data_IF_124650494609
#
_entry.id   IF_124650494609
#
_cell.length_a   1.000
_cell.length_b   1.000
_cell.length_c   1.000
_cell.angle_alpha   90.00
_cell.angle_beta   90.00
_cell.angle_gamma   90.00
#
_symmetry.space_group_name_H-M   'P 1'
#
loop_
_entity.id
_entity.type
_entity.pdbx_description
1 polymer ?
#
# COMPACT_ATOMS: atom_id res chain seq x y z
N UNK A 1 6.08 -1.14 -33.37
CA UNK A 1 6.99 -1.20 -32.64
C UNK A 1 7.79 -0.48 -32.22
N UNK A 2 7.46 1.08 -33.29
CA UNK A 2 7.81 2.58 -33.39
C UNK A 2 7.65 2.63 -32.08
N UNK A 3 5.67 3.37 -31.76
CA UNK A 3 5.45 3.78 -30.91
C UNK A 3 4.94 3.08 -29.40
N UNK A 4 5.99 1.66 -29.17
CA UNK A 4 6.14 1.12 -27.96
C UNK A 4 7.87 2.09 -27.52
N UNK A 5 8.43 2.04 -29.00
CA UNK A 5 9.53 2.58 -28.34
C UNK A 5 9.76 4.02 -28.35
N UNK A 6 9.00 4.51 -28.84
CA UNK A 6 8.77 6.71 -28.91
C UNK A 6 8.20 6.44 -27.40
N UNK A 7 7.35 5.89 -26.62
CA UNK A 7 7.27 5.98 -25.56
C UNK A 7 7.55 5.42 -24.37
N UNK A 8 9.01 4.71 -24.55
CA UNK A 8 9.58 4.66 -24.13
C UNK A 8 11.10 5.59 -23.80
N UNK A 9 10.91 6.05 -24.66
CA UNK A 9 12.10 7.35 -24.97
C UNK A 9 11.47 8.72 -24.35
N UNK A 10 10.34 8.83 -24.18
CA UNK A 10 9.75 9.94 -23.85
C UNK A 10 9.97 9.74 -22.34
N UNK A 11 10.86 11.15 -22.10
CA UNK A 11 11.43 11.33 -21.05
C UNK A 11 10.57 11.71 -19.70
N UNK A 12 9.23 11.91 -19.85
CA UNK A 12 8.38 12.54 -19.12
C UNK A 12 7.82 10.94 -18.61
N UNK A 13 7.62 10.24 -19.24
CA UNK A 13 6.78 8.41 -19.37
C UNK A 13 8.14 7.80 -17.82
N UNK A 14 9.73 8.02 -18.82
CA UNK A 14 10.86 6.79 -17.60
C UNK A 14 10.20 8.11 -16.35
N UNK A 15 10.81 9.68 -16.57
CA UNK A 15 10.23 9.67 -15.10
C UNK A 15 8.89 9.15 -13.95
N UNK A 16 8.21 8.97 -14.63
CA UNK A 16 6.77 8.65 -14.12
C UNK A 16 7.05 7.56 -13.73
N UNK A 17 7.48 6.65 -14.68
CA UNK A 17 7.39 4.98 -14.54
C UNK A 17 8.45 4.62 -13.57
N UNK A 18 9.34 5.59 -13.06
CA UNK A 18 10.56 5.43 -12.19
C UNK A 18 9.84 5.39 -10.69
N UNK A 19 9.09 6.44 -10.95
CA UNK A 19 8.30 6.99 -9.50
C UNK A 19 7.32 6.18 -9.51
N UNK A 20 6.38 6.04 -9.99
CA UNK A 20 5.33 4.86 -9.85
C UNK A 20 5.92 3.51 -9.37
N UNK A 21 6.70 2.65 -9.92
CA UNK A 21 8.08 1.71 -10.01
C UNK A 21 8.00 1.89 -8.46
N UNK A 22 9.21 2.69 -7.99
CA UNK A 22 9.49 2.55 -6.44
C UNK A 22 8.49 2.84 -5.46
N UNK A 23 7.72 3.34 -6.17
CA UNK A 23 6.71 3.60 -5.12
C UNK A 23 5.92 2.17 -4.66
N UNK A 24 5.97 1.26 -5.87
CA UNK A 24 5.03 0.15 -6.13
C UNK A 24 6.33 -1.14 -5.41
N UNK A 25 7.34 -0.45 -5.24
CA UNK A 25 8.89 -1.31 -4.42
C UNK A 25 8.56 -1.52 -2.96
N UNK A 26 8.24 0.19 -2.73
CA UNK A 26 8.06 0.61 -1.29
C UNK A 26 6.57 -0.18 -0.32
N UNK A 27 5.41 -0.07 -1.39
CA UNK A 27 4.43 -0.13 -0.67
C UNK A 27 4.36 -1.98 -1.19
N UNK A 28 4.70 -3.02 -1.91
CA UNK A 28 4.95 -4.12 -1.65
C UNK A 28 5.75 -4.41 -0.25
N UNK A 29 6.84 -3.57 -0.16
CA UNK A 29 7.65 -3.96 1.11
C UNK A 29 6.64 -3.64 2.72
N UNK A 30 6.08 -2.69 2.17
CA UNK A 30 5.22 -1.79 3.39
C UNK A 30 3.81 -3.13 3.96
N UNK A 31 3.17 -3.29 2.89
CA UNK A 31 2.67 -4.00 2.92
C UNK A 31 2.58 -5.62 3.46
N UNK A 32 3.86 -5.88 3.20
CA UNK A 32 4.52 -7.13 3.77
C UNK A 32 3.95 -7.42 5.42
N UNK A 33 4.36 -6.20 6.09
CA UNK A 33 4.39 -5.80 7.76
C UNK A 33 2.92 -5.74 7.73
N UNK A 34 2.03 -5.18 7.07
CA UNK A 34 0.03 -4.76 7.07
C UNK A 34 -0.10 -6.00 7.03
N UNK A 35 0.20 -7.09 5.73
CA UNK A 35 -0.68 -8.27 5.89
C UNK A 35 -0.10 -9.17 7.15
N UNK A 36 1.35 -9.33 7.17
CA UNK A 36 1.53 -10.20 7.91
C UNK A 36 1.21 -10.46 9.81
N UNK A 37 0.81 -8.75 9.80
CA UNK A 37 0.40 -8.49 11.15
C UNK A 37 -1.11 -8.38 11.39
N UNK A 38 -2.19 -9.25 9.72
CA UNK A 38 -4.03 -9.51 9.66
C UNK A 38 -4.24 -7.77 9.95
N UNK A 39 -3.46 -6.44 9.59
CA UNK A 39 -3.87 -5.45 9.37
C UNK A 39 -4.46 -5.03 8.25
N UNK A 40 -4.75 -5.96 6.74
CA UNK A 40 -5.10 -5.40 5.81
C UNK A 40 -5.61 -3.99 5.41
N UNK A 41 -6.95 -4.07 6.64
CA UNK A 41 -7.73 -2.90 6.77
C UNK A 41 -7.13 -1.42 6.60
N UNK A 42 -6.03 -1.52 7.28
CA UNK A 42 -5.52 -0.26 7.87
C UNK A 42 -4.98 0.48 6.71
N UNK A 43 -4.37 0.40 5.79
CA UNK A 43 -4.20 0.88 4.55
C UNK A 43 -5.55 1.52 4.33
N UNK A 44 -6.27 0.95 3.93
CA UNK A 44 -7.61 1.69 3.19
C UNK A 44 -8.13 2.65 4.39
N UNK A 45 -8.65 2.07 5.81
CA UNK A 45 -8.83 3.47 6.77
C UNK A 45 -7.66 4.58 6.77
N UNK A 46 -6.69 4.35 6.80
CA UNK A 46 -5.45 5.69 6.72
C UNK A 46 -5.52 6.27 5.43
N UNK A 47 -5.72 5.79 3.97
CA UNK A 47 -5.97 6.42 2.86
C UNK A 47 -6.95 7.42 2.99
N UNK A 48 -7.65 6.69 3.41
CA UNK A 48 -9.32 7.90 3.66
C UNK A 48 -8.83 8.46 4.89
N UNK A 49 -8.29 8.09 6.06
CA UNK A 49 -7.76 9.43 6.78
C UNK A 49 -7.12 10.46 6.44
N UNK A 50 -6.34 10.01 5.03
CA UNK A 50 -5.70 10.78 5.11
C UNK A 50 -6.03 12.41 4.10
N UNK A 51 -7.30 11.92 3.58
CA UNK A 51 -8.21 12.68 2.78
C UNK A 51 -8.41 14.01 3.23
N UNK A 52 -8.85 14.26 4.73
CA UNK A 52 -9.56 15.72 5.06
C UNK A 52 -8.27 16.43 5.54
N UNK A 53 -7.06 15.38 5.58
CA UNK A 53 -6.24 16.42 5.80
C UNK A 53 -5.03 17.27 4.31
N UNK A 54 -5.30 16.06 3.26
CA UNK A 54 -4.86 17.03 2.04
C UNK A 54 -5.74 18.40 2.00
N UNK A 55 -7.12 18.48 2.55
CA UNK A 55 -8.09 19.26 2.06
C UNK A 55 -7.72 20.43 2.87
N UNK A 56 -7.71 20.51 4.37
CA UNK A 56 -7.36 21.18 4.86
C UNK A 56 -5.98 21.95 4.94
N UNK A 57 -4.78 21.29 4.28
CA UNK A 57 -3.57 22.28 4.25
C UNK A 57 -3.88 22.87 3.20
N UNK A 58 -5.03 22.22 2.03
CA UNK A 58 -4.81 23.12 0.50
C UNK A 58 -5.93 24.46 1.13
N UNK A 59 -6.65 23.99 2.18
CA UNK A 59 -7.27 25.67 2.29
C UNK A 59 -6.92 26.38 3.06
N UNK A 60 -5.84 26.07 3.36
CA UNK A 60 -5.16 26.78 5.07
C UNK A 60 -4.07 27.76 3.94
N UNK A 61 -3.81 27.25 3.18
CA UNK A 61 -2.31 27.73 1.99
C UNK A 61 -2.95 28.22 0.53
N UNK A 62 -3.56 27.72 0.22
CA UNK A 62 -4.59 27.96 -1.23
C UNK A 62 -3.60 27.68 -2.22
N UNK A 63 -2.40 26.79 -1.89
CA UNK A 63 -1.04 26.41 -2.97
C UNK A 63 -1.12 25.48 -3.42
N UNK A 64 -1.00 24.70 -4.60
CA UNK A 64 -0.80 23.47 -4.55
C UNK A 64 0.91 22.84 -4.00
N UNK A 65 1.24 22.58 -3.12
CA UNK A 65 2.43 22.65 -3.07
C UNK A 65 2.44 20.97 -2.18
N UNK A 66 2.74 20.14 -2.35
CA UNK A 66 3.28 18.43 -2.69
C UNK A 66 3.77 18.44 -1.33
N UNK A 67 4.67 19.30 -0.72
CA UNK A 67 5.15 19.01 0.89
C UNK A 67 3.84 19.29 1.90
N UNK A 68 3.30 20.33 1.65
CA UNK A 68 2.73 20.38 2.97
C UNK A 68 1.62 19.72 2.86
N UNK A 69 0.62 19.38 1.42
CA UNK A 69 -0.67 18.75 1.20
C UNK A 69 0.09 17.14 1.86
N UNK A 70 1.29 16.98 1.64
CA UNK A 70 1.76 15.34 2.37
C UNK A 70 1.90 15.32 3.61
N UNK A 71 2.18 16.76 4.61
CA UNK A 71 2.48 16.81 5.48
C UNK A 71 1.05 16.79 6.55
N UNK A 72 -0.60 17.79 5.54
CA UNK A 72 -1.20 17.52 6.09
C UNK A 72 -2.05 16.25 6.05
N UNK A 73 -1.72 15.55 4.99
CA UNK A 73 -2.18 14.24 5.26
C UNK A 73 -1.49 13.37 6.03
N UNK A 74 -0.05 13.51 6.33
CA UNK A 74 0.35 12.83 7.44
C UNK A 74 -0.14 13.05 8.56
N UNK A 75 0.16 14.15 9.20
CA UNK A 75 -0.50 14.26 10.00
C UNK A 75 -1.76 14.11 10.20
N UNK A 76 -2.81 13.99 9.79
CA UNK A 76 -4.55 13.80 9.49
C UNK A 76 -4.31 11.79 9.83
N UNK A 77 -3.61 11.57 9.20
CA UNK A 77 -3.25 9.62 9.14
C UNK A 77 -2.72 9.52 10.33
N UNK A 78 -1.44 10.38 11.03
CA UNK A 78 -1.19 9.73 12.70
C UNK A 78 -2.14 9.80 13.50
N UNK A 79 -3.08 11.06 13.51
CA UNK A 79 -4.22 11.34 14.13
C UNK A 79 -5.20 10.05 13.99
N UNK A 80 -5.33 9.51 13.02
CA UNK A 80 -6.31 8.79 13.06
C UNK A 80 -5.74 7.37 13.10
N UNK A 81 -4.30 6.92 13.41
CA UNK A 81 -3.67 6.04 13.67
C UNK A 81 -3.35 5.91 15.58
N UNK A 82 -3.38 6.97 15.81
CA UNK A 82 -3.69 7.38 17.23
C UNK A 82 -4.85 7.39 18.20
N UNK A 83 -5.94 7.68 17.34
CA UNK A 83 -7.46 7.30 17.38
C UNK A 83 -7.53 6.02 17.42
N UNK A 84 -7.13 4.80 16.23
CA UNK A 84 -7.38 3.59 16.43
C UNK A 84 -6.77 2.77 17.28
N UNK A 85 -5.27 3.21 17.86
CA UNK A 85 -5.14 2.40 19.03
C UNK A 85 -5.15 2.67 20.18
N UNK A 86 -6.03 4.40 20.30
CA UNK A 86 -6.56 4.79 21.48
C UNK A 86 -7.78 3.84 21.85
N UNK A 87 -8.30 3.15 20.39
CA UNK A 87 -9.85 2.58 20.96
C UNK A 87 -9.68 1.29 20.74
N UNK A 88 -8.62 1.09 20.47
CA UNK A 88 -8.33 -0.66 20.51
C UNK A 88 -7.33 -1.21 21.45
N UNK A 89 -6.99 0.05 22.68
CA UNK A 89 -6.12 -0.32 23.80
C UNK A 89 -6.63 -1.41 24.84
N UNK A 90 -6.09 -1.17 25.99
CA UNK A 90 -5.72 -2.86 26.78
C UNK A 90 -7.32 -2.67 27.58
N UNK A 91 -8.13 -1.51 27.35
CA UNK A 91 -9.20 -1.56 27.92
C UNK A 91 -10.48 -1.19 27.01
N UNK A 92 -10.55 -1.28 25.67
CA UNK A 92 -11.23 -1.13 25.00
C UNK A 92 -12.50 -2.16 24.84
N UNK A 93 -13.79 -1.70 24.68
CA UNK A 93 -14.81 -2.11 24.20
C UNK A 93 -15.33 -2.70 22.46
N UNK A 94 -14.27 -2.09 22.14
CA UNK A 94 -14.22 -2.27 20.36
C UNK A 94 -13.19 -2.90 20.17
N UNK A 95 -13.65 -3.88 18.92
CA UNK A 95 -13.03 -4.83 18.16
C UNK A 95 -11.86 -4.18 16.91
N UNK A 96 -10.98 -3.81 16.96
CA UNK A 96 -10.11 -3.47 15.82
C UNK A 96 -10.79 -3.17 14.18
N UNK A 97 -11.52 -4.53 13.72
CA UNK A 97 -12.23 -3.99 12.70
C UNK A 97 -13.13 -3.45 12.95
N UNK A 98 -14.13 -2.89 13.93
CA UNK A 98 -14.98 -2.06 13.91
C UNK A 98 -14.14 -0.59 14.23
N UNK A 99 -12.96 -0.29 15.10
CA UNK A 99 -12.33 0.64 15.31
C UNK A 99 -12.07 1.59 13.76
N UNK A 100 -11.65 0.76 12.76
CA UNK A 100 -11.24 0.66 11.16
C UNK A 100 -12.46 1.10 10.53
N UNK A 101 -13.56 0.70 10.35
CA UNK A 101 -14.64 1.16 9.80
C UNK A 101 -15.12 2.53 10.56
N UNK A 102 -15.16 2.65 11.72
CA UNK A 102 -15.86 4.01 12.16
C UNK A 102 -14.92 4.99 11.59
N UNK A 103 -13.31 4.51 11.85
CA UNK A 103 -11.95 5.83 11.33
C UNK A 103 -12.38 6.17 9.87
N UNK A 104 -12.52 5.16 8.90
CA UNK A 104 -12.62 5.39 7.78
C UNK A 104 -14.29 5.89 7.40
N UNK A 105 -15.24 5.74 8.39
CA UNK A 105 -16.16 6.24 7.49
C UNK A 105 -16.11 7.86 7.65
N UNK A 106 -16.32 7.85 9.10
CA UNK A 106 -16.19 9.74 9.96
C UNK A 106 -14.96 10.10 8.89
N UNK A 107 -13.73 9.77 9.17
CA UNK A 107 -12.65 10.50 8.02
C UNK A 107 -12.85 10.99 6.95
N UNK A 108 -13.61 10.01 5.58
CA UNK A 108 -14.19 9.50 4.69
C UNK A 108 -15.09 10.91 4.22
N UNK A 109 -16.20 10.61 5.35
CA UNK A 109 -16.92 11.82 5.36
C UNK A 109 -16.96 12.97 5.49
N UNK A 110 -15.82 13.06 6.27
CA UNK A 110 -15.70 14.74 6.96
C UNK A 110 -14.42 15.49 5.41
N UNK A 111 -14.03 14.45 5.12
CA UNK A 111 -12.87 14.72 3.67
C UNK A 111 -13.49 15.05 2.43
N UNK A 112 -14.56 14.34 2.68
CA UNK A 112 -15.42 14.73 0.87
C UNK A 112 -16.49 15.74 1.28
N UNK A 113 -17.31 16.10 2.69
CA UNK A 113 -17.35 16.90 2.91
C UNK A 113 -16.55 18.88 2.43
N UNK A 114 -15.72 18.34 3.39
CA UNK A 114 -14.28 19.57 3.10
C UNK A 114 -14.16 19.75 1.54
N UNK A 115 -14.13 18.58 0.67
CA UNK A 115 -13.63 18.72 -0.57
C UNK A 115 -14.60 19.62 -1.60
N UNK A 116 -16.23 18.92 -1.23
CA UNK A 116 -17.32 19.70 -1.89
C UNK A 116 -17.32 21.02 -1.23
N UNK A 117 -17.01 21.52 0.01
CA UNK A 117 -16.91 22.99 0.18
C UNK A 117 -15.60 24.06 -0.69
N UNK A 118 -14.35 22.79 -0.70
CA UNK A 118 -13.68 23.63 -1.52
C UNK A 118 -13.51 23.66 -2.73
N UNK A 119 -14.56 22.94 -3.61
CA UNK A 119 -14.73 23.36 -5.01
C UNK A 119 -15.49 24.20 -5.28
N UNK A 120 -16.81 24.71 -3.87
CA UNK A 120 -17.06 26.32 -4.32
C UNK A 120 -16.25 27.47 -4.29
N UNK A 121 -15.13 27.86 -3.91
CA UNK A 121 -14.04 28.72 -3.97
C UNK A 121 -13.67 29.23 -5.12
N UNK A 122 -13.87 30.17 -5.52
CA UNK A 122 -12.46 30.70 -6.75
C UNK A 122 -11.47 30.14 -7.60
N UNK A 123 -11.10 29.72 -5.90
CA UNK A 123 -9.53 28.94 -6.58
C UNK A 123 -9.32 27.07 -6.29
N UNK A 124 -10.82 26.99 -6.84
CA UNK A 124 -10.65 25.43 -6.52
C UNK A 124 -10.62 24.54 -7.70
N UNK A 125 -10.12 24.90 -8.82
CA UNK A 125 -10.12 24.18 -10.31
C UNK A 125 -8.35 24.30 -10.24
N UNK A 126 -7.79 25.19 -9.12
CA UNK A 126 -5.94 25.06 -9.18
C UNK A 126 -5.61 23.46 -8.11
N UNK A 127 -6.71 23.31 -7.38
CA UNK A 127 -6.52 22.57 -6.38
C UNK A 127 -5.94 20.87 -7.18
N UNK A 128 -6.54 21.15 -7.84
CA UNK A 128 -6.52 19.75 -8.16
C UNK A 128 -6.94 18.15 -7.84
N UNK A 129 -7.37 18.70 -6.62
CA UNK A 129 -7.51 17.36 -5.35
C UNK A 129 -8.24 16.12 -5.57
N UNK A 130 -9.40 16.22 -6.68
CA UNK A 130 -9.76 14.63 -7.44
C UNK A 130 -8.79 14.18 -7.85
N UNK A 131 -7.78 14.64 -8.30
CA UNK A 131 -7.01 13.39 -8.35
C UNK A 131 -5.85 12.74 -7.29
N UNK A 132 -6.36 13.21 -6.13
CA UNK A 132 -5.70 12.21 -5.22
C UNK A 132 -6.56 11.21 -4.76
N UNK A 133 -7.90 11.26 -5.34
CA UNK A 133 -8.85 10.25 -5.40
C UNK A 133 -8.67 9.01 -6.24
N UNK A 134 -8.73 9.09 -7.44
CA UNK A 134 -8.55 8.61 -8.30
C UNK A 134 -6.93 8.06 -8.91
N UNK A 135 -6.50 8.59 -8.58
CA UNK A 135 -4.64 8.76 -8.90
C UNK A 135 -4.38 8.97 -10.22
N UNK A 136 -3.25 10.18 -10.55
CA UNK A 136 -2.94 10.77 -12.19
C UNK A 136 -1.73 10.72 -11.60
N UNK A 137 -0.65 10.08 -12.43
CA UNK A 137 0.64 9.90 -12.31
C UNK A 137 1.17 11.05 -13.55
N UNK A 138 0.13 10.95 -14.44
CA UNK A 138 0.72 12.23 -15.77
C UNK A 138 0.89 13.47 -15.13
N UNK A 139 0.12 13.64 -13.83
CA UNK A 139 0.32 15.11 -13.50
C UNK A 139 1.46 15.63 -12.54
N UNK A 140 2.30 14.20 -12.21
CA UNK A 140 3.18 14.51 -11.44
C UNK A 140 4.59 14.96 -11.54
N UNK A 141 4.94 16.09 -11.39
CA UNK A 141 6.19 17.14 -11.76
C UNK A 141 7.07 16.03 -11.17
N UNK A 142 8.25 16.72 -12.13
CA UNK A 142 9.67 16.00 -11.74
C UNK A 142 10.38 15.83 -9.92
N UNK A 143 9.57 17.20 -9.57
CA UNK A 143 10.21 17.38 -8.10
C UNK A 143 9.15 16.16 -7.36
N UNK A 144 7.92 15.98 -7.47
CA UNK A 144 7.77 15.38 -6.97
C UNK A 144 7.98 13.66 -6.60
N UNK A 145 8.67 13.38 -7.68
CA UNK A 145 9.03 11.88 -7.95
C UNK A 145 10.61 11.92 -7.47
N UNK A 146 11.56 12.92 -7.40
CA UNK A 146 12.29 12.89 -6.73
C UNK A 146 12.43 12.93 -5.01
N UNK A 147 11.07 13.38 -4.46
CA UNK A 147 10.23 13.74 -3.26
C UNK A 147 10.38 12.19 -2.87
N UNK A 148 9.17 11.56 -4.32
CA UNK A 148 8.76 9.61 -3.92
C UNK A 148 10.57 9.29 -3.53
N UNK A 149 11.47 9.30 -4.23
CA UNK A 149 12.46 8.75 -4.34
C UNK A 149 13.06 8.81 -3.11
N UNK A 150 13.00 10.28 -2.55
CA UNK A 150 14.17 9.86 -1.28
C UNK A 150 13.58 9.50 -0.45
N UNK A 151 12.80 10.01 -0.24
CA UNK A 151 11.60 9.35 0.78
C UNK A 151 11.81 7.61 1.25
N UNK A 152 11.32 7.47 -0.21
CA UNK A 152 10.95 5.88 -0.26
C UNK A 152 12.08 4.97 -0.17
N UNK A 153 13.22 5.42 -0.24
CA UNK A 153 14.87 5.35 -0.12
C UNK A 153 15.14 5.18 1.55
N UNK A 154 14.45 6.29 1.81
CA UNK A 154 15.21 6.31 3.51
C UNK A 154 13.85 5.42 4.12
N UNK A 155 12.82 5.27 3.64
CA UNK A 155 11.92 4.36 5.17
C UNK A 155 12.49 3.07 4.32
N UNK A 156 12.78 2.62 3.50
CA UNK A 156 13.78 1.26 2.90
C UNK A 156 15.03 0.96 3.77
N UNK A 157 15.91 2.07 3.56
CA UNK A 157 16.93 2.12 4.84
C UNK A 157 16.52 1.72 5.84
N UNK A 158 15.68 2.25 6.71
CA UNK A 158 15.25 2.19 7.92
C UNK A 158 14.81 0.98 8.56
N UNK A 159 13.91 0.23 6.72
CA UNK A 159 13.30 -1.29 7.35
C UNK A 159 14.23 -1.65 7.47
N UNK A 160 15.52 -1.65 6.34
CA UNK A 160 16.87 -2.39 6.59
C UNK A 160 17.67 -2.42 7.97
N UNK A 161 17.69 -1.07 7.79
CA UNK A 161 18.59 -1.39 9.36
C UNK A 161 18.17 -1.67 10.80
N UNK A 162 16.34 -1.55 11.03
CA UNK A 162 15.84 -1.76 11.95
C UNK A 162 14.98 -3.55 11.35
N UNK A 163 15.65 -3.63 10.80
CA UNK A 163 14.85 -5.35 10.24
C UNK A 163 14.99 -6.14 11.15
N UNK A 164 15.46 -6.61 12.45
CA UNK A 164 15.44 -7.62 13.38
C UNK A 164 14.22 -6.98 14.14
N UNK A 165 14.41 -6.02 14.60
CA UNK A 165 13.07 -5.46 15.61
C UNK A 165 11.74 -5.42 15.19
N UNK A 166 11.70 -5.11 13.41
CA UNK A 166 10.47 -5.04 13.11
C UNK A 166 10.18 -6.29 13.04
N UNK A 167 10.92 -7.45 12.13
CA UNK A 167 10.56 -8.56 12.37
C UNK A 167 9.78 -9.12 13.65
N UNK A 168 10.68 -8.82 14.83
CA UNK A 168 10.10 -9.59 16.26
C UNK A 168 8.73 -8.70 16.49
N UNK A 169 8.11 -7.46 16.19
CA UNK A 169 7.27 -6.79 16.46
C UNK A 169 6.04 -7.18 15.89
N UNK A 170 6.33 -7.55 14.34
CA UNK A 170 5.50 -8.57 13.65
C UNK A 170 4.90 -9.63 13.68
N UNK A 171 5.82 -10.28 14.30
CA UNK A 171 5.61 -11.48 14.93
C UNK A 171 5.00 -12.17 16.00
N UNK A 172 5.20 -11.02 16.98
CA UNK A 172 5.00 -11.30 18.01
C UNK A 172 5.44 -10.08 18.89
N UNK A 173 4.26 -9.17 19.08
CA UNK A 173 4.53 -7.32 19.67
C UNK A 173 4.68 -7.94 21.28
N UNK A 174 3.97 -7.99 21.76
CA UNK A 174 3.93 -8.25 22.90
C UNK A 174 5.18 -9.47 23.74
N UNK A 175 5.68 -9.98 23.46
CA UNK A 175 7.05 -10.41 23.39
C UNK A 175 8.28 -9.37 23.47
N UNK A 176 7.79 -9.03 21.98
CA UNK A 176 8.96 -7.85 22.26
C UNK A 176 8.94 -6.90 22.91
N UNK A 177 7.49 -6.43 23.38
CA UNK A 177 7.35 -5.48 24.83
C UNK A 177 7.95 -6.06 26.19
N UNK A 178 8.55 -7.41 26.34
CA UNK A 178 9.16 -8.00 27.37
C UNK A 178 10.74 -7.78 27.72
N UNK A 179 11.04 -7.49 26.17
CA UNK A 179 12.48 -7.32 25.97
C UNK A 179 13.20 -6.08 25.92
N UNK A 180 14.65 -6.64 26.46
CA UNK A 180 15.22 -4.90 26.76
C UNK A 180 15.12 -4.32 25.56
N UNK A 181 14.51 -2.97 25.34
CA UNK A 181 14.66 -2.38 24.33
C UNK A 181 13.29 -1.39 23.71
N UNK A 182 13.94 -0.11 23.02
CA UNK A 182 12.64 0.66 22.65
C UNK A 182 11.29 -0.04 21.88
N UNK A 183 10.99 -1.10 22.13
CA UNK A 183 10.13 -1.56 21.11
C UNK A 183 8.92 -1.06 20.94
N UNK A 184 7.93 -0.12 22.08
CA UNK A 184 7.24 0.60 21.66
C UNK A 184 7.15 1.97 21.14
N UNK A 185 8.22 2.67 20.86
CA UNK A 185 9.05 3.44 19.82
C UNK A 185 8.80 2.53 18.24
N UNK A 186 9.69 1.58 18.43
CA UNK A 186 9.98 0.68 17.22
C UNK A 186 8.60 0.59 16.74
N UNK A 187 7.27 0.32 17.58
CA UNK A 187 6.26 -0.12 17.15
C UNK A 187 4.79 1.23 16.34
N UNK A 188 5.33 2.05 16.84
CA UNK A 188 5.10 3.46 16.51
C UNK A 188 5.58 4.14 15.42
N UNK A 189 7.24 3.59 15.44
CA UNK A 189 7.59 4.52 13.66
C UNK A 189 6.92 3.69 12.62
N UNK A 190 7.51 1.96 12.84
CA UNK A 190 6.58 1.18 11.51
C UNK A 190 5.50 1.73 11.37
N UNK A 191 4.22 2.10 12.09
CA UNK A 191 3.40 2.79 11.63
C UNK A 191 3.02 4.14 11.51
N UNK A 192 4.43 4.91 11.65
CA UNK A 192 4.59 6.51 11.04
C UNK A 192 5.17 5.74 9.47
N UNK A 193 5.95 4.78 9.28
CA UNK A 193 6.56 4.33 8.03
C UNK A 193 5.41 4.07 6.68
N UNK A 194 4.56 3.54 7.46
CA UNK A 194 3.16 2.91 6.76
C UNK A 194 2.55 3.95 6.61
N UNK A 195 2.27 5.22 7.62
CA UNK A 195 1.47 6.28 6.76
C UNK A 195 1.99 6.78 6.10
N UNK A 196 3.72 7.31 5.97
CA UNK A 196 4.34 7.57 5.01
C UNK A 196 3.53 7.58 3.77
N UNK A 197 4.03 5.83 3.65
CA UNK A 197 3.87 5.27 2.13
C UNK A 197 3.10 5.49 1.79
N UNK A 198 1.39 5.61 2.60
CA UNK A 198 0.42 5.55 2.11
C UNK A 198 0.20 6.76 1.53
N UNK A 199 1.09 8.02 2.00
CA UNK A 199 0.47 9.60 2.01
C UNK A 199 1.19 9.88 0.89
N UNK A 200 2.44 9.20 0.44
CA UNK A 200 3.12 9.12 -1.22
C UNK A 200 2.56 8.66 -1.88
N UNK A 201 1.76 7.25 -1.56
CA UNK A 201 1.08 6.95 -2.77
C UNK A 201 -0.27 7.53 -3.34
N UNK A 202 -0.61 8.78 -2.89
CA UNK A 202 -1.78 9.23 -2.94
C UNK A 202 -1.83 9.69 -4.35
N UNK A 203 -1.16 10.72 -4.64
CA UNK A 203 -0.52 11.62 -5.47
C UNK A 203 -0.71 10.93 -6.93
N UNK A 204 0.32 9.47 -7.02
CA UNK A 204 0.03 8.54 -7.70
C UNK A 204 -0.79 7.82 -8.43
N UNK A 205 -1.20 6.64 -6.97
CA UNK A 205 -1.77 5.99 -6.92
C UNK A 205 -3.55 6.22 -7.04
N UNK A 206 -4.19 7.17 -6.02
CA UNK A 206 -4.73 7.29 -4.97
C UNK A 206 -5.13 6.73 -4.08
N UNK A 207 -5.99 7.55 -3.46
CA UNK A 207 -6.67 7.38 -1.91
C UNK A 207 -7.58 5.48 -1.63
N UNK A 208 -8.07 5.54 -2.86
CA UNK A 208 -9.05 4.41 -2.95
C UNK A 208 -8.02 3.29 -3.31
N UNK A 209 -7.21 3.02 -4.08
CA UNK A 209 -6.38 2.49 -4.95
C UNK A 209 -5.27 1.71 -4.03
N UNK A 210 -4.15 2.73 -3.14
CA UNK A 210 -3.37 2.76 -2.33
C UNK A 210 -3.75 1.45 -1.29
N UNK A 211 -4.43 0.96 -1.11
CA UNK A 211 -4.48 -0.02 -0.35
C UNK A 211 -4.39 -1.18 -1.11
N UNK A 212 -4.56 -1.21 -2.23
CA UNK A 212 -4.51 -2.78 -3.03
C UNK A 212 -3.44 -2.73 -3.42
N UNK A 213 -2.66 -1.42 -3.55
CA UNK A 213 -1.13 -1.38 -3.79
C UNK A 213 -0.46 -2.05 -3.13
N UNK A 214 -0.50 -1.64 -1.95
CA UNK A 214 0.32 -2.38 -0.30
C UNK A 214 -0.54 -3.63 -0.25
N UNK A 215 -1.51 -4.13 -0.25
CA UNK A 215 -1.94 -5.71 0.15
C UNK A 215 -1.67 -6.54 -1.16
N UNK A 216 -2.07 -6.20 -2.03
CA UNK A 216 -2.03 -7.62 -3.54
C UNK A 216 -0.76 -8.27 -3.49
N UNK A 217 0.58 -7.27 -4.06
CA UNK A 217 2.01 -7.75 -3.63
C UNK A 217 2.28 -9.02 -2.55
N UNK A 218 1.99 -8.35 -1.39
CA UNK A 218 1.81 -9.09 -0.37
C UNK A 218 1.16 -10.06 -0.23
N UNK A 219 0.14 -10.37 -0.79
CA UNK A 219 -0.58 -11.66 -0.87
C UNK A 219 0.11 -12.42 -1.72
N UNK A 220 0.68 -12.35 -3.08
CA UNK A 220 1.03 -12.38 -4.16
C UNK A 220 2.35 -13.17 -3.80
N UNK A 221 3.50 -12.61 -2.71
CA UNK A 221 4.52 -12.92 -2.51
C UNK A 221 4.42 -14.09 -1.54
N UNK A 222 3.65 -14.12 -0.55
CA UNK A 222 3.43 -14.78 0.75
C UNK A 222 2.77 -16.28 0.04
N UNK A 223 2.30 -16.53 -1.30
CA UNK A 223 1.76 -17.93 -1.87
C UNK A 223 3.35 -18.41 -2.33
N UNK A 224 4.49 -18.04 -2.86
CA UNK A 224 5.77 -18.44 -3.25
C UNK A 224 6.97 -18.64 -1.97
N UNK A 225 7.29 -18.13 -0.78
CA UNK A 225 7.74 -18.39 0.22
C UNK A 225 6.95 -18.07 1.81
N UNK A 226 7.55 -18.77 2.67
CA UNK A 226 7.12 -18.73 3.87
C UNK A 226 8.30 -17.52 4.63
N UNK A 227 9.47 -17.29 4.23
CA UNK A 227 10.42 -17.28 4.84
C UNK A 227 10.33 -15.60 4.45
N UNK A 228 9.89 -14.89 5.75
CA UNK A 228 9.67 -13.48 5.70
C UNK A 228 10.94 -12.34 4.74
N UNK A 229 11.81 -12.64 4.88
CA UNK A 229 12.63 -12.05 4.10
C UNK A 229 12.90 -12.32 2.45
N UNK A 230 12.44 -13.46 1.99
CA UNK A 230 12.15 -13.53 0.78
C UNK A 230 10.58 -13.16 0.17
N UNK A 231 9.42 -13.09 0.71
CA UNK A 231 8.43 -12.37 0.87
C UNK A 231 8.37 -11.03 0.62
N UNK A 232 9.23 -10.26 1.92
CA UNK A 232 9.35 -8.58 1.45
C UNK A 232 10.16 -8.27 -0.10
N UNK A 233 11.12 -9.31 -0.51
CA UNK A 233 11.70 -8.82 -1.71
C UNK A 233 10.92 -9.25 -3.12
N UNK A 234 9.67 -10.59 -2.89
CA UNK A 234 8.95 -10.60 -4.12
C UNK A 234 8.29 -9.64 -3.71
N UNK A 235 7.68 -9.34 -2.85
CA UNK A 235 6.28 -8.38 -2.34
C UNK A 235 6.66 -7.06 -3.61
N UNK A 236 7.96 -6.38 -2.45
CA UNK A 236 8.69 -5.48 -3.84
C UNK A 236 8.96 -5.26 -4.98
N UNK A 237 9.06 -6.06 -5.52
CA UNK A 237 9.31 -6.94 -7.50
C UNK A 237 7.88 -6.89 -7.40
N UNK A 238 6.97 -7.55 -7.34
CA UNK A 238 5.78 -7.77 -7.71
C UNK A 238 5.39 -5.99 -7.97
N UNK A 239 5.19 -5.58 -6.40
CA UNK A 239 4.80 -3.92 -6.68
C UNK A 239 6.03 -2.99 -7.62
N UNK A 240 7.00 -3.05 -7.93
CA UNK A 240 8.06 -2.62 -8.96
C UNK A 240 7.30 -3.11 -10.18
N UNK A 241 7.13 -4.06 -10.71
CA UNK A 241 6.64 -4.46 -11.86
C UNK A 241 5.28 -3.58 -12.12
N UNK A 242 4.22 -4.12 -11.06
CA UNK A 242 2.93 -3.30 -11.24
C UNK A 242 2.77 -1.93 -11.58
N UNK A 243 3.62 -1.24 -10.64
CA UNK A 243 3.98 -0.03 -10.75
C UNK A 243 4.43 0.54 -12.67
N UNK A 244 5.57 0.00 -12.91
CA UNK A 244 6.13 0.00 -14.23
C UNK A 244 5.31 -0.57 -15.24
N UNK A 245 4.73 -1.06 -15.02
CA UNK A 245 3.65 -2.01 -16.16
C UNK A 245 2.05 -1.12 -16.71
N UNK A 246 1.65 -0.58 -15.39
CA UNK A 246 0.55 -0.24 -14.93
C UNK A 246 0.44 1.50 -15.64
N UNK A 247 1.84 2.05 -15.36
CA UNK A 247 2.09 3.36 -16.29
C UNK A 247 2.64 2.94 -17.68
N UNK A 248 2.89 1.90 -17.71
CA UNK A 248 2.78 1.46 -19.35
C UNK A 248 1.61 1.31 -20.22
N UNK A 249 1.14 0.95 -19.97
CA UNK A 249 -0.92 0.45 -20.21
C UNK A 249 -1.31 1.73 -20.26
N UNK A 250 -1.04 2.94 -19.37
CA UNK A 250 -1.72 4.15 -18.86
C UNK A 250 -1.10 4.94 -19.98
N UNK A 251 -0.14 5.49 -20.27
CA UNK A 251 0.58 5.52 -21.47
C UNK A 251 0.03 5.17 -22.51
N UNK A 252 0.02 4.20 -23.10
CA UNK A 252 -0.33 3.79 -24.28
C UNK A 252 -2.04 3.54 -24.71
N UNK A 253 -2.60 3.34 -23.80
CA UNK A 253 -4.31 3.83 -23.94
C UNK A 253 -4.56 5.39 -23.77
N UNK A 254 -5.67 5.62 -24.47
CA UNK A 254 -6.00 7.02 -24.39
C UNK A 254 -7.01 7.54 -23.05
N UNK A 255 -6.11 8.21 -22.30
CA UNK A 255 -6.65 8.91 -20.93
C UNK A 255 -7.47 7.86 -19.85
N UNK A 256 -6.42 6.51 -19.34
CA UNK A 256 -7.26 6.14 -18.29
C UNK A 256 -6.37 6.00 -17.12
N UNK A 257 -7.25 6.36 -15.99
CA UNK A 257 -6.19 6.82 -14.91
C UNK A 257 -5.03 5.60 -14.10
N UNK A 258 -3.91 5.98 -14.29
CA UNK A 258 -2.75 5.87 -13.75
C UNK A 258 -3.07 4.65 -12.65
N UNK A 259 -3.49 5.10 -11.81
CA UNK A 259 -3.78 4.37 -10.40
C UNK A 259 -4.52 3.35 -10.48
N UNK A 260 -5.14 3.34 -11.65
CA UNK A 260 -6.69 2.06 -12.08
C UNK A 260 -5.66 0.68 -12.63
N UNK A 261 -4.99 1.60 -13.39
CA UNK A 261 -4.09 0.41 -14.70
C UNK A 261 -3.33 -0.09 -13.27
N UNK A 262 -2.24 0.09 -12.21
CA UNK A 262 -1.24 -0.26 -11.97
C UNK A 262 -1.92 -1.17 -10.76
N UNK A 263 -3.03 -1.00 -10.25
CA UNK A 263 -3.87 -1.84 -9.33
C UNK A 263 -4.03 -3.14 -10.11
N UNK A 264 -5.24 -3.09 -10.91
CA UNK A 264 -5.73 -4.07 -12.26
C UNK A 264 -4.28 -5.06 -12.46
N UNK A 265 -2.75 -4.61 -12.82
CA UNK A 265 -2.10 -5.48 -13.20
C UNK A 265 -1.37 -5.91 -11.88
N UNK A 266 -1.18 -5.45 -10.75
CA UNK A 266 -1.51 -5.85 -9.80
C UNK A 266 -1.97 -6.90 -8.54
N UNK A 267 -3.15 -6.92 -8.86
CA UNK A 267 -4.45 -8.19 -8.94
C UNK A 267 -4.14 -9.12 -9.93
N UNK A 268 -3.69 -8.97 -11.26
CA UNK A 268 -3.59 -9.64 -12.31
C UNK A 268 -2.29 -10.78 -11.31
N UNK A 269 -1.58 -10.00 -10.92
CA UNK A 269 0.10 -10.71 -11.10
C UNK A 269 -0.65 -11.59 -9.52
N UNK A 270 -1.57 -11.08 -8.48
CA UNK A 270 -1.78 -11.86 -7.30
C UNK A 270 -3.00 -13.14 -7.77
N UNK A 271 -3.56 -12.96 -8.77
CA UNK A 271 -4.25 -13.71 -9.10
C UNK A 271 -3.46 -15.34 -10.18
N UNK A 272 -2.71 -14.87 -10.80
CA UNK A 272 -1.69 -15.53 -11.17
C UNK A 272 -0.92 -16.40 -9.97
N UNK A 273 -0.45 -15.38 -9.04
CA UNK A 273 0.24 -16.22 -8.09
C UNK A 273 -0.57 -17.03 -7.10
N UNK A 274 -1.83 -17.04 -6.99
CA UNK A 274 -2.91 -17.85 -6.04
C UNK A 274 -3.36 -18.95 -6.90
N UNK A 275 -3.26 -19.38 -7.85
CA UNK A 275 -3.84 -19.96 -9.28
C UNK A 275 -2.29 -21.22 -9.25
N UNK A 276 -1.08 -20.67 -9.32
CA UNK A 276 -0.21 -21.43 -9.48
C UNK A 276 1.05 -21.39 -8.68
N UNK A 277 0.79 -21.07 -7.25
CA UNK A 277 2.07 -21.56 -6.51
C UNK A 277 2.02 -22.32 -6.71
N UNK A 278 3.73 -22.81 -6.02
CA UNK A 278 3.90 -24.14 -6.43
C UNK A 278 3.29 -24.85 -4.38
N UNK A 279 3.25 -24.19 -3.52
CA UNK A 279 2.86 -24.45 -2.14
C UNK A 279 1.63 -24.36 -1.61
N UNK A 280 1.01 -23.17 -2.02
CA UNK A 280 -0.01 -22.91 -1.05
C UNK A 280 -1.26 -23.00 -2.68
N UNK A 281 -0.80 -22.74 -3.63
CA UNK A 281 -1.57 -22.33 -5.21
C UNK A 281 -3.16 -23.63 -4.91
N UNK A 282 -4.03 -22.79 -5.44
CA UNK A 282 -5.29 -23.88 -5.72
C UNK A 282 -5.01 -25.58 -6.41
N UNK A 283 -3.97 -25.30 -7.66
CA UNK A 283 -3.98 -26.21 -8.39
C UNK A 283 -2.77 -26.91 -7.67
N UNK A 284 -1.39 -26.57 -6.83
CA UNK A 284 -0.81 -27.78 -6.08
C UNK A 284 -1.48 -28.39 -4.65
N UNK A 285 -2.26 -27.62 -4.02
CA UNK A 285 -3.16 -28.21 -3.17
C UNK A 285 -3.88 -28.73 -3.76
N UNK A 286 -4.59 -28.78 -4.60
CA UNK A 286 -5.66 -30.16 -5.21
C UNK A 286 -4.99 -31.41 -5.68
N UNK A 287 -3.99 -31.08 -6.02
CA UNK A 287 -2.74 -32.05 -6.42
C UNK A 287 -2.54 -32.39 -5.17
N UNK A 288 -2.30 -32.32 -4.22
CA UNK A 288 -1.50 -32.92 -3.04
C UNK A 288 -3.33 -33.56 -2.24
N UNK A 289 -4.53 -33.06 -2.37
CA UNK A 289 -5.02 -33.64 -1.54
C UNK A 289 -5.21 -34.59 -2.20
N UNK A 290 -5.40 -35.08 -3.56
CA UNK A 290 -5.18 -36.20 -4.66
C UNK A 290 -4.52 -37.34 -4.69
N UNK A 291 -3.30 -36.78 -3.99
CA UNK A 291 -2.32 -38.07 -3.93
C UNK A 291 -2.58 -38.57 -2.38
N UNK A 292 -2.65 -37.70 -1.51
CA UNK A 292 -2.82 -38.00 -0.16
C UNK A 292 -4.11 -39.12 -0.07
N UNK A 293 -5.40 -39.03 -1.08
CA UNK A 293 -6.40 -39.50 -0.74
C UNK A 293 -6.19 -40.88 -1.59
N UNK A 294 -5.03 -41.09 -2.66
CA UNK A 294 -4.48 -42.13 -3.62
C UNK A 294 -3.95 -42.77 -2.79
N UNK A 295 -2.57 -42.43 -1.66
CA UNK A 295 -1.90 -43.47 -0.78
C UNK A 295 -2.76 -43.50 0.03
N UNK A 296 -4.03 -43.30 0.45
CA UNK A 296 -4.85 -43.51 1.77
C UNK A 296 -5.60 -45.19 1.19
N UNK A 297 -6.52 -44.95 0.03
CA UNK A 297 -6.70 -45.89 -0.80
C UNK A 297 -6.16 -46.94 -0.87
N UNK A 298 -4.51 -46.89 -1.42
CA UNK A 298 -3.60 -48.10 -1.66
C UNK A 298 -3.11 -48.43 -0.40
N UNK A 299 -3.46 -47.81 1.22
CA UNK A 299 -3.13 -48.27 2.37
C UNK A 299 -4.43 -48.89 3.29
N UNK A 300 -5.59 -48.81 2.70
CA UNK A 300 -6.97 -49.65 2.98
C UNK A 300 -6.70 -50.93 2.05
N UNK A 301 -6.47 -50.97 0.78
CA UNK A 301 -6.22 -52.19 0.23
C UNK A 301 -4.79 -52.99 0.78
N UNK A 302 -4.28 -52.45 1.48
CA UNK A 302 -3.14 -53.68 1.72
C UNK A 302 -3.64 -54.20 2.97
N UNK A 303 -3.85 -53.59 3.83
CA UNK A 303 -5.09 -54.05 5.32
C UNK A 303 -6.09 -54.70 4.79
N UNK A 304 -6.75 -55.56 4.27
CA UNK A 304 -7.41 -56.77 3.51
C UNK A 304 -6.40 -57.71 3.01
#
# INVERSE_FOLDING_TARGET
MDTLLSILTDHTFQIVALGTGILGLLSGVMGVFLTLRKQSLLGDALGHAALPGIVIAFLLIQEKNMLILLLGASLSGLLATALINWMTGRHSVIKQDSALALILSSFFGLGTALLSYSQQMPNAAQAGLETFIFGQASGMLRQDVYLIIVISLLVLVLVAVFWKEFKLITFDADFARTLPGPYSFLNRLLSLLIVVTIVLGLESVGVVLISALLVNPAIAARQWSHQMKTVIVLSGFFGLFSGIIGTLISSAGSQIPTGATIVVVATSITLFSILFAPRRGLIARRRQVKEKEKALQTRLERRE
#
